data_IF_565184566480
#
_entry.id   IF_565184566480
#
_cell.length_a   1.000
_cell.length_b   1.000
_cell.length_c   1.000
_cell.angle_alpha   90.00
_cell.angle_beta   90.00
_cell.angle_gamma   90.00
#
_symmetry.space_group_name_H-M   'P 1'
#
loop_
_entity.id
_entity.type
_entity.pdbx_description
1 polymer ?
#
# COMPACT_ATOMS: atom_id res chain seq x y z
N UNK A 1 3.32 -20.35 -8.00
CA UNK A 1 4.97 -19.81 -7.50
C UNK A 1 4.61 -19.66 -6.03
N UNK A 2 3.88 -18.34 -5.28
CA UNK A 2 3.64 -17.96 -4.58
C UNK A 2 3.64 -19.59 -3.56
N UNK A 3 3.11 -20.46 -3.63
CA UNK A 3 2.87 -21.60 -2.98
C UNK A 3 3.24 -22.90 -3.36
N UNK A 4 4.15 -22.82 -4.51
CA UNK A 4 5.04 -23.78 -5.10
C UNK A 4 6.94 -24.13 -5.52
N UNK A 5 7.10 -22.62 -5.83
CA UNK A 5 8.17 -22.71 -6.36
C UNK A 5 8.55 -21.11 -5.77
N UNK A 6 10.11 -20.98 -5.77
CA UNK A 6 10.29 -19.80 -5.00
C UNK A 6 11.14 -19.09 -6.09
N UNK A 7 11.75 -19.73 -6.94
CA UNK A 7 12.07 -18.48 -8.78
C UNK A 7 10.95 -18.64 -9.55
N UNK A 8 10.83 -17.83 -10.26
CA UNK A 8 10.24 -17.82 -11.46
C UNK A 8 10.43 -16.37 -12.21
N UNK A 9 11.88 -16.26 -13.14
CA UNK A 9 12.18 -15.02 -13.52
C UNK A 9 11.47 -14.79 -14.53
N UNK A 10 10.21 -14.31 -14.57
CA UNK A 10 9.40 -13.66 -15.51
C UNK A 10 8.41 -12.87 -14.63
N UNK A 11 7.69 -12.90 -13.51
CA UNK A 11 6.87 -12.12 -13.11
C UNK A 11 6.77 -10.34 -13.10
N UNK A 12 8.18 -9.89 -13.23
CA UNK A 12 7.83 -8.38 -13.81
C UNK A 12 7.49 -8.45 -14.75
N UNK A 13 7.65 -9.05 -16.23
CA UNK A 13 7.27 -8.73 -17.52
C UNK A 13 5.83 -9.24 -17.57
N UNK A 14 5.18 -10.19 -16.88
CA UNK A 14 3.82 -10.32 -16.59
C UNK A 14 3.16 -9.79 -16.18
N UNK A 15 3.56 -9.12 -15.21
CA UNK A 15 2.75 -7.63 -14.01
C UNK A 15 2.53 -6.47 -14.93
N UNK A 16 3.75 -6.35 -15.58
CA UNK A 16 3.96 -5.60 -16.68
C UNK A 16 2.44 -5.61 -18.19
N UNK A 17 2.10 -6.54 -18.42
CA UNK A 17 1.20 -6.75 -19.21
C UNK A 17 0.39 -6.95 -18.97
N UNK A 18 -0.12 -7.00 -17.32
CA UNK A 18 -1.52 -7.41 -16.65
C UNK A 18 -1.80 -6.13 -16.54
N UNK A 19 -0.72 -5.10 -16.07
CA UNK A 19 -0.86 -3.58 -15.91
C UNK A 19 -1.56 -2.97 -17.07
N UNK A 20 -1.32 -3.29 -18.36
CA UNK A 20 -1.65 -2.76 -19.38
C UNK A 20 -3.16 -3.24 -19.75
N UNK A 21 -3.16 -4.33 -19.53
CA UNK A 21 -4.77 -5.17 -19.63
C UNK A 21 -5.56 -4.83 -18.88
N UNK A 22 -5.12 -4.32 -17.19
CA UNK A 22 -5.94 -4.01 -16.26
C UNK A 22 -6.90 -2.19 -16.16
N UNK A 23 -5.73 -1.65 -17.09
CA UNK A 23 -5.94 -0.53 -17.51
C UNK A 23 -7.07 -0.28 -19.02
N UNK A 24 -7.15 -1.38 -19.98
CA UNK A 24 -8.33 -1.84 -20.97
C UNK A 24 -9.41 -2.41 -20.19
N UNK A 25 -9.91 -2.28 -18.81
CA UNK A 25 -10.84 -3.32 -18.14
C UNK A 25 -12.01 -2.04 -18.58
N UNK A 26 -13.31 -2.45 -19.31
CA UNK A 26 -14.19 -1.53 -19.12
C UNK A 26 -14.99 -1.28 -17.61
N UNK A 27 -15.42 -0.05 -17.05
CA UNK A 27 -16.30 -0.52 -16.02
C UNK A 27 -17.24 0.04 -16.65
N UNK A 28 -18.38 -0.80 -15.28
CA UNK A 28 -18.18 -1.51 -14.17
C UNK A 28 -16.97 -2.47 -14.32
N UNK A 29 -16.12 -2.64 -13.37
CA UNK A 29 -15.49 -3.95 -12.94
C UNK A 29 -16.12 -5.21 -12.97
N UNK A 30 -15.55 -6.14 -13.62
CA UNK A 30 -16.24 -7.19 -13.31
C UNK A 30 -15.86 -8.29 -11.78
N UNK A 31 -16.84 -8.80 -11.55
CA UNK A 31 -16.47 -9.46 -10.64
C UNK A 31 -15.26 -10.56 -10.16
N UNK A 32 -15.03 -11.14 -11.45
CA UNK A 32 -13.75 -12.10 -11.38
C UNK A 32 -12.36 -11.27 -11.63
N UNK A 33 -12.52 -9.86 -12.09
CA UNK A 33 -11.23 -8.84 -11.99
C UNK A 33 -11.05 -8.48 -10.61
N UNK A 34 -11.91 -7.99 -9.64
CA UNK A 34 -11.66 -8.22 -8.27
C UNK A 34 -11.26 -9.42 -7.79
N UNK A 35 -12.04 -10.54 -7.74
CA UNK A 35 -11.27 -11.48 -7.13
C UNK A 35 -9.77 -11.94 -7.65
N UNK A 36 -9.60 -11.58 -8.74
CA UNK A 36 -8.35 -11.59 -8.89
C UNK A 36 -6.96 -10.85 -8.37
N UNK A 37 -7.52 -9.54 -8.21
CA UNK A 37 -6.83 -8.10 -7.05
C UNK A 37 -6.96 -8.71 -5.86
N UNK A 38 -7.69 -9.66 -5.19
CA UNK A 38 -8.00 -10.30 -3.84
C UNK A 38 -7.09 -10.95 -3.41
N UNK A 39 -7.20 -12.23 -4.60
CA UNK A 39 -6.71 -13.59 -4.23
C UNK A 39 -4.98 -13.81 -5.44
N UNK A 40 -4.65 -12.88 -6.03
CA UNK A 40 -3.72 -13.66 -6.38
C UNK A 40 -2.98 -11.98 -5.96
N UNK A 41 -3.23 -10.49 -7.16
CA UNK A 41 -1.86 -9.55 -6.68
C UNK A 41 -2.05 -9.17 -5.54
N UNK A 42 -2.97 -9.26 -4.42
CA UNK A 42 -2.40 -8.33 -3.17
C UNK A 42 -1.41 -9.60 -1.96
N UNK A 43 -2.01 -11.56 -2.51
CA UNK A 43 -1.05 -12.12 -1.84
C UNK A 43 0.24 -12.06 -2.60
N UNK A 44 0.58 -11.99 -4.11
CA UNK A 44 1.87 -11.21 -4.52
C UNK A 44 3.03 -10.79 -3.45
N UNK A 45 2.51 -9.72 -3.02
CA UNK A 45 3.23 -8.65 -1.81
C UNK A 45 4.14 -9.81 -0.39
N UNK A 46 3.36 -10.82 -0.36
CA UNK A 46 3.78 -11.65 0.55
C UNK A 46 5.45 -12.53 -0.10
N UNK A 47 5.71 -12.72 -0.95
CA UNK A 47 6.62 -12.85 -1.92
C UNK A 47 7.96 -13.00 -1.28
N UNK A 48 8.97 -13.71 -1.08
CA UNK A 48 10.32 -12.98 -0.72
C UNK A 48 11.08 -12.29 -1.64
N UNK A 49 10.33 -12.75 -2.65
CA UNK A 49 11.28 -12.24 -3.80
C UNK A 49 11.03 -10.57 -4.59
N UNK A 50 9.98 -9.89 -3.20
CA UNK A 50 9.43 -8.84 -4.01
C UNK A 50 9.84 -7.76 -4.59
N UNK A 51 10.77 -7.30 -4.26
CA UNK A 51 12.33 -6.33 -4.39
C UNK A 51 11.95 -6.54 -6.13
N UNK A 52 12.02 -7.33 -7.26
CA UNK A 52 12.67 -8.17 -8.04
C UNK A 52 10.85 -7.11 -8.85
N UNK A 53 10.24 -7.37 -9.21
CA UNK A 53 8.74 -6.97 -9.85
C UNK A 53 7.58 -6.02 -8.69
N UNK A 54 8.36 -5.34 -7.65
CA UNK A 54 7.24 -4.33 -6.69
C UNK A 54 6.80 -3.36 -7.84
N UNK A 55 7.23 -2.64 -8.25
CA UNK A 55 7.45 -1.46 -9.33
C UNK A 55 5.89 -2.18 -9.99
N UNK A 56 6.04 -3.15 -10.88
CA UNK A 56 4.85 -3.43 -11.70
C UNK A 56 3.74 -4.09 -11.05
N UNK A 57 4.13 -4.56 -9.56
CA UNK A 57 2.54 -4.90 -8.68
C UNK A 57 2.08 -3.71 -8.18
N UNK A 58 2.88 -2.93 -8.03
CA UNK A 58 1.96 -1.51 -7.22
C UNK A 58 1.50 -0.44 -8.83
N UNK A 59 2.18 -0.67 -9.55
CA UNK A 59 1.29 -0.24 -11.28
C UNK A 59 -0.25 -0.81 -10.86
N UNK A 60 0.21 -2.16 -11.20
CA UNK A 60 -1.40 -2.80 -11.06
C UNK A 60 -2.21 -2.49 -10.13
N UNK A 61 -1.93 -2.47 -9.25
CA UNK A 61 -2.57 -2.42 -7.75
C UNK A 61 -3.43 -0.29 -7.91
N UNK A 62 -2.76 0.02 -8.07
CA UNK A 62 -2.94 1.66 -8.47
C UNK A 62 -4.33 1.87 -9.70
N UNK A 63 -3.87 1.12 -11.08
CA UNK A 63 -4.33 0.87 -11.40
C UNK A 63 -6.03 0.03 -11.93
N UNK A 64 -6.35 -0.60 -10.48
CA UNK A 64 -7.14 -0.79 -9.86
C UNK A 64 -7.94 -0.15 -9.35
N UNK A 65 -7.63 0.65 -8.22
CA UNK A 65 -8.04 1.92 -7.82
C UNK A 65 -8.81 2.67 -8.63
N UNK A 66 -7.70 3.36 -10.38
CA UNK A 66 -8.33 4.19 -11.10
C UNK A 66 -9.61 3.23 -11.19
N UNK A 67 -10.02 2.86 -11.50
CA UNK A 67 -10.94 1.88 -12.26
C UNK A 67 -12.52 1.80 -11.27
N UNK A 68 -12.02 1.64 -10.34
CA UNK A 68 -13.08 1.99 -9.03
C UNK A 68 -12.22 2.03 -7.65
N UNK A 69 -12.79 3.29 -7.50
CA UNK A 69 -11.88 4.17 -6.32
C UNK A 69 -12.35 3.54 -5.06
N UNK A 70 -13.59 2.72 -5.03
CA UNK A 70 -14.23 1.76 -3.77
C UNK A 70 -13.12 0.80 -3.94
N UNK A 71 -11.86 0.42 -4.39
CA UNK A 71 -11.35 -1.16 -3.95
C UNK A 71 -10.05 -0.15 -3.00
N UNK A 72 -10.10 1.15 -2.96
CA UNK A 72 -8.81 1.51 -1.89
C UNK A 72 -9.03 0.76 -0.80
N UNK A 73 -10.34 1.27 0.09
CA UNK A 73 -10.68 0.36 1.67
C UNK A 73 -9.73 -0.78 1.34
N UNK A 74 -10.47 -2.11 0.70
CA UNK A 74 -9.71 -3.08 0.80
C UNK A 74 -8.24 -3.63 0.20
N UNK A 75 -7.97 -2.88 -0.47
CA UNK A 75 -6.41 -2.87 -0.89
C UNK A 75 -5.95 -2.57 0.49
N UNK A 76 -6.44 -1.12 1.05
CA UNK A 76 -5.46 -0.80 2.31
C UNK A 76 -5.39 -1.68 3.21
N UNK A 77 -6.42 -2.44 3.46
CA UNK A 77 -6.86 -3.34 4.51
C UNK A 77 -5.51 -4.53 4.34
N UNK A 78 -5.79 -5.25 3.29
CA UNK A 78 -5.20 -6.26 2.51
C UNK A 78 -3.42 -5.82 2.95
N UNK A 79 -3.02 -4.58 2.37
CA UNK A 79 -1.25 -4.31 2.57
C UNK A 79 -1.32 -4.47 4.16
N UNK A 80 -2.31 -3.90 4.90
CA UNK A 80 -1.67 -3.57 6.53
C UNK A 80 -1.92 -5.42 7.13
N UNK A 81 -2.78 -6.01 6.35
CA UNK A 81 -2.59 -7.41 7.12
C UNK A 81 -1.22 -8.18 6.30
N UNK A 82 -0.81 -7.76 5.07
CA UNK A 82 0.42 -8.48 4.48
C UNK A 82 1.62 -7.63 5.18
N UNK A 83 2.19 -6.58 6.03
CA UNK A 83 2.78 -5.60 6.22
C UNK A 83 4.16 -6.74 6.94
N UNK A 84 5.09 -6.59 6.36
CA UNK A 84 6.62 -7.28 6.47
C UNK A 84 6.79 -6.65 8.18
N UNK A 85 7.37 -7.43 9.00
CA UNK A 85 7.63 -7.51 10.35
C UNK A 85 9.17 -7.74 10.47
N UNK A 86 9.62 -8.64 9.49
CA UNK A 86 11.03 -9.26 9.99
C UNK A 86 12.32 -8.67 8.61
N UNK A 87 11.57 -7.79 7.53
CA UNK A 87 12.28 -7.19 6.46
C UNK A 87 12.41 -6.07 6.33
N UNK A 88 13.22 -4.83 6.80
CA UNK A 88 12.95 -3.54 6.76
C UNK A 88 12.64 -3.77 4.90
N UNK A 89 13.71 -3.35 4.47
CA UNK A 89 13.73 -3.58 2.60
C UNK A 89 12.16 -3.76 2.11
N UNK A 90 11.39 -4.90 2.26
CA UNK A 90 10.31 -4.72 2.22
C UNK A 90 9.21 -3.68 2.58
N UNK A 91 9.22 -3.65 4.17
CA UNK A 91 8.92 -2.55 4.20
C UNK A 91 8.43 -0.84 4.06
N UNK A 92 10.32 -0.67 3.76
CA UNK A 92 10.35 0.31 2.84
C UNK A 92 9.39 0.87 1.47
N UNK A 93 9.47 -0.44 0.87
CA UNK A 93 8.85 -0.70 0.01
C UNK A 93 6.90 -0.83 -0.29
N UNK A 94 6.49 -1.39 0.77
CA UNK A 94 5.20 -0.72 1.07
C UNK A 94 4.64 0.33 1.91
N UNK A 95 5.71 1.26 1.95
CA UNK A 95 5.51 2.34 2.02
C UNK A 95 5.64 3.21 0.80
N UNK A 96 6.46 3.13 -0.08
CA UNK A 96 6.39 3.78 -0.94
C UNK A 96 4.95 3.18 -1.51
N UNK A 97 4.68 2.11 -1.97
CA UNK A 97 3.18 1.50 -2.90
C UNK A 97 2.36 2.65 -1.45
N UNK A 98 2.45 2.49 -0.30
CA UNK A 98 1.26 3.22 -0.14
C UNK A 98 1.31 4.75 -0.18
N UNK A 99 2.33 5.22 -0.37
CA UNK A 99 2.26 6.78 -0.69
C UNK A 99 1.39 7.07 -1.88
N UNK A 100 2.02 6.19 -3.20
CA UNK A 100 1.28 6.01 -5.00
C UNK A 100 -0.29 6.01 -4.39
N UNK A 101 -0.66 4.82 -3.41
CA UNK A 101 -2.57 4.71 -3.34
C UNK A 101 -2.48 6.14 -3.07
N UNK A 102 -2.31 6.61 -1.34
CA UNK A 102 -2.91 7.29 -1.06
C UNK A 102 -2.92 9.17 -1.75
N UNK A 103 -1.85 8.79 -2.82
CA UNK A 103 -1.95 10.21 -3.46
C UNK A 103 -3.36 9.94 -5.01
N UNK A 104 -4.12 9.05 -4.75
CA UNK A 104 -4.95 8.94 -5.44
C UNK A 104 -6.50 8.23 -4.92
N UNK A 105 -6.25 8.13 -3.75
CA UNK A 105 -7.32 7.91 -3.13
C UNK A 105 -8.82 8.55 -2.74
N UNK A 106 -9.62 8.50 -2.50
CA UNK A 106 -10.86 9.33 -2.25
C UNK A 106 -10.84 9.52 -0.80
N UNK A 107 -11.25 11.06 -0.04
CA UNK A 107 -11.25 11.33 1.11
C UNK A 107 -12.16 10.55 2.03
N UNK A 108 -13.16 10.19 1.44
CA UNK A 108 -14.26 9.57 1.66
C UNK A 108 -13.81 8.20 2.30
N UNK A 109 -13.38 7.58 1.49
CA UNK A 109 -12.58 6.14 1.44
C UNK A 109 -11.67 6.21 2.62
N UNK A 110 -10.57 6.80 2.46
CA UNK A 110 -9.69 7.74 3.79
C UNK A 110 -10.33 7.24 4.66
N UNK A 111 -11.23 8.00 4.90
CA UNK A 111 -11.91 8.43 6.74
C UNK A 111 -12.35 6.75 7.00
N UNK A 112 -12.39 5.56 6.31
CA UNK A 112 -12.78 4.15 6.71
C UNK A 112 -11.62 3.76 7.62
N UNK A 113 -10.42 4.03 6.99
CA UNK A 113 -8.79 3.09 6.59
C UNK A 113 -8.00 4.17 7.73
N UNK A 114 -8.26 5.59 7.68
CA UNK A 114 -7.48 5.92 8.73
C UNK A 114 -7.00 5.61 10.02
N UNK A 115 -7.91 5.27 10.56
CA UNK A 115 -6.99 4.62 11.97
C UNK A 115 -6.30 3.78 11.81
N UNK A 116 -6.86 2.59 11.25
CA UNK A 116 -5.73 1.39 11.12
C UNK A 116 -4.40 2.43 10.41
N UNK A 117 -4.09 2.66 9.48
CA UNK A 117 -3.42 2.96 8.48
C UNK A 117 -2.90 4.07 9.28
N UNK A 118 -2.77 5.10 10.09
CA UNK A 118 -1.72 5.53 11.02
C UNK A 118 -1.29 5.04 12.19
N UNK A 119 -2.12 3.82 12.75
CA UNK A 119 -1.87 3.24 13.66
C UNK A 119 -0.18 2.44 13.42
N UNK A 120 -0.54 1.63 11.52
CA UNK A 120 0.49 1.15 11.23
C UNK A 120 1.87 2.13 11.11
N UNK A 121 1.47 3.19 10.21
CA UNK A 121 2.56 4.04 9.77
C UNK A 121 3.29 4.40 10.93
N UNK A 122 2.54 4.77 12.71
CA UNK A 122 3.12 5.61 13.12
C UNK A 122 4.06 4.17 13.99
N UNK A 123 3.79 2.98 13.92
CA UNK A 123 5.20 2.11 14.30
C UNK A 123 6.39 2.07 13.19
N UNK A 124 5.97 1.99 12.03
CA UNK A 124 7.19 2.17 10.98
C UNK A 124 8.31 3.45 11.37
N UNK A 125 7.37 4.57 11.97
CA UNK A 125 7.75 6.11 12.10
C UNK A 125 8.73 6.07 13.40
N UNK A 126 8.22 5.22 14.49
CA UNK A 126 9.22 4.94 15.44
C UNK A 126 10.07 3.76 15.45
N UNK A 127 10.45 2.74 13.82
CA UNK A 127 10.99 1.84 14.02
C UNK A 127 12.71 1.86 14.08
N UNK A 128 12.97 1.45 15.23
CA UNK A 128 14.62 1.57 15.41
C UNK A 128 15.60 1.22 13.90
N UNK A 129 15.23 0.80 13.05
CA UNK A 129 15.53 0.97 11.62
C UNK A 129 15.31 2.41 10.94
N UNK A 130 16.24 3.20 10.48
CA UNK A 130 16.56 4.23 10.40
C UNK A 130 15.58 4.35 8.60
N UNK A 131 16.16 3.67 8.01
CA UNK A 131 15.01 3.50 6.28
C UNK A 131 13.79 3.53 6.90
N UNK A 132 13.65 2.63 7.85
CA UNK A 132 12.12 2.48 7.58
C UNK A 132 11.46 3.88 8.28
N UNK A 133 11.88 4.28 9.55
CA UNK A 133 11.46 5.78 9.99
C UNK A 133 11.19 7.07 9.50
N UNK A 134 12.38 7.09 8.40
CA UNK A 134 13.03 8.00 7.88
C UNK A 134 11.79 8.08 6.65
N UNK A 135 11.63 6.71 5.90
CA UNK A 135 10.66 6.68 5.03
C UNK A 135 8.92 7.00 5.36
N UNK A 136 8.80 6.51 6.12
CA UNK A 136 7.27 6.77 7.01
C UNK A 136 7.23 8.39 7.05
N UNK A 137 8.02 8.93 7.63
CA UNK A 137 8.01 10.20 8.09
C UNK A 137 8.26 11.28 6.88
N UNK A 138 8.80 10.83 5.67
CA UNK A 138 8.97 11.31 4.28
C UNK A 138 7.40 11.41 3.89
N UNK A 139 5.87 10.94 4.51
CA UNK A 139 5.04 10.96 4.10
C UNK A 139 4.23 12.41 4.29
N UNK A 140 4.88 13.02 5.22
CA UNK A 140 4.21 14.61 5.65
C UNK A 140 5.06 15.61 4.58
N UNK A 141 6.05 15.31 3.74
CA UNK A 141 6.18 15.83 2.31
C UNK A 141 5.00 15.87 1.19
N UNK A 142 4.21 14.97 1.36
CA UNK A 142 3.45 14.84 0.62
C UNK A 142 1.94 15.80 0.63
N UNK A 143 1.55 16.82 0.04
CA UNK A 143 0.87 18.11 0.44
C UNK A 143 -0.57 17.15 0.18
N UNK A 144 -0.99 16.01 -0.53
CA UNK A 144 -2.17 15.34 -0.64
C UNK A 144 -2.31 14.82 1.00
N UNK A 145 -1.00 13.95 1.61
CA UNK A 145 -1.71 13.22 2.02
C UNK A 145 -1.72 13.89 3.32
N UNK A 146 -0.58 15.22 3.63
CA UNK A 146 -1.17 16.42 4.43
C UNK A 146 -2.62 16.72 4.60
N UNK A 147 -3.31 16.73 3.65
CA UNK A 147 -4.56 17.53 3.43
C UNK A 147 -5.46 16.37 4.25
N UNK A 148 -5.11 15.37 3.52
CA UNK A 148 -6.07 14.30 4.01
C UNK A 148 -6.38 14.15 5.81
N UNK A 149 -4.75 14.23 6.37
CA UNK A 149 -4.70 14.00 7.90
C UNK A 149 -4.92 14.92 8.03
N UNK A 150 -5.03 16.43 7.92
CA UNK A 150 -5.85 17.56 8.18
C UNK A 150 -7.29 17.27 8.52
N UNK A 151 -8.18 16.81 7.21
CA UNK A 151 -9.45 16.46 7.55
C UNK A 151 -9.40 15.53 8.60
N UNK A 152 -8.68 14.78 8.76
CA UNK A 152 -8.96 13.74 9.75
C UNK A 152 -8.27 13.90 11.07
N UNK A 153 -8.04 15.00 11.47
CA UNK A 153 -7.08 15.28 13.17
C UNK A 153 -7.67 14.65 13.93
N UNK A 154 -8.90 14.75 14.44
CA UNK A 154 -9.30 14.31 15.48
C UNK A 154 -9.26 12.85 15.61
N UNK A 155 -9.05 11.82 14.62
CA UNK A 155 -8.91 10.32 14.88
C UNK A 155 -7.33 10.31 14.88
N UNK A 156 -6.80 10.72 14.21
CA UNK A 156 -5.77 10.62 13.72
C UNK A 156 -4.09 11.74 14.58
N UNK A 157 -4.04 12.44 15.18
CA UNK A 157 -3.42 12.74 16.47
C UNK A 157 -3.57 11.80 17.32
N UNK A 158 -4.45 11.36 18.21
CA UNK A 158 -4.35 10.53 19.49
C UNK A 158 -3.24 9.33 18.54
N UNK A 159 -2.72 8.89 17.96
CA UNK A 159 -2.65 7.89 17.41
C UNK A 159 -0.99 8.05 17.04
N UNK A 160 -0.87 9.39 16.13
CA UNK A 160 0.76 9.91 16.27
C UNK A 160 1.79 10.57 17.41
N UNK A 161 0.64 11.14 18.22
CA UNK A 161 1.16 12.24 19.27
C UNK A 161 2.37 11.19 20.26
N UNK A 162 1.55 10.62 20.66
CA UNK A 162 2.22 9.52 21.57
C UNK A 162 3.68 9.08 21.27
N UNK A 163 4.11 8.25 20.32
CA UNK A 163 4.88 7.52 20.03
C UNK A 163 6.23 8.58 19.26
N UNK A 164 5.52 9.86 18.58
CA UNK A 164 6.55 10.83 18.03
C UNK A 164 7.17 11.73 18.94
N UNK A 165 6.24 11.66 20.43
CA UNK A 165 6.79 12.60 21.94
C UNK A 165 7.81 11.63 22.58
N UNK A 166 8.08 10.04 22.27
CA UNK A 166 8.88 9.51 22.87
C UNK A 166 10.38 9.79 21.70
N UNK A 167 10.29 10.22 21.15
CA UNK A 167 11.37 10.37 20.06
C UNK A 167 12.15 11.42 20.71
N UNK A 168 11.52 12.96 20.65
CA UNK A 168 12.17 14.06 20.46
C UNK A 168 12.69 13.64 22.25
#
# INVERSE_FOLDING_TARGET
YIYEYERFNGIAELLEILGSIINGFAVPLKEEHKVFLERVLLPLHKAHSLNFFHPQLTYCVVQFIEKDPALGEPIIKGLIKFWPKTCSTKEVLFLNELEEILDIIDSQIFKNICTILFKQISRSATSSHFQVAERSLALWSNEYVVQLIEENLEQILPILLPPLCRIS
#
